data_IF_840939078087
#
_entry.id   IF_840939078087
#
_cell.length_a   1.000
_cell.length_b   1.000
_cell.length_c   1.000
_cell.angle_alpha   90.00
_cell.angle_beta   90.00
_cell.angle_gamma   90.00
#
_symmetry.space_group_name_H-M   'P 1'
#
loop_
_entity.id
_entity.type
_entity.pdbx_description
1 polymer ?
#
# COMPACT_ATOMS: atom_id res chain seq x y z
N UNK A 1 -12.25 -11.18 3.88
CA UNK A 1 -12.05 -11.96 4.86
C UNK A 1 -10.65 -12.82 4.60
N UNK A 2 -10.60 -13.99 5.61
CA UNK A 2 -9.67 -15.04 5.22
C UNK A 2 -10.25 -15.55 6.56
N UNK A 3 -10.16 -17.32 6.39
CA UNK A 3 -10.54 -17.98 7.29
C UNK A 3 -9.00 -18.99 7.46
N UNK A 4 -9.08 -19.69 8.76
CA UNK A 4 -7.88 -20.82 9.29
C UNK A 4 -7.84 -21.94 8.81
N UNK A 5 -6.99 -22.93 8.07
CA UNK A 5 -7.04 -24.20 7.69
C UNK A 5 -6.70 -25.00 8.65
N UNK A 6 -7.54 -25.87 8.66
CA UNK A 6 -7.24 -27.04 9.85
C UNK A 6 -8.46 -27.12 10.69
N UNK A 7 -8.40 -28.25 11.08
CA UNK A 7 -9.91 -28.70 12.16
C UNK A 7 -9.66 -28.42 13.57
N UNK A 8 -8.77 -28.02 14.22
CA UNK A 8 -8.46 -27.64 15.98
C UNK A 8 -8.16 -26.00 16.04
N UNK A 9 -8.79 -25.21 15.67
CA UNK A 9 -8.96 -23.91 15.77
C UNK A 9 -8.73 -23.73 17.22
N UNK A 10 -7.95 -22.73 17.90
CA UNK A 10 -8.00 -22.30 19.12
C UNK A 10 -9.38 -20.82 18.69
N UNK A 11 -9.44 -20.52 20.49
CA UNK A 11 -10.61 -19.72 20.78
C UNK A 11 -10.00 -18.40 20.30
N UNK A 12 -8.79 -18.17 20.92
CA UNK A 12 -7.71 -17.29 20.77
C UNK A 12 -6.77 -17.06 19.76
N UNK A 13 -6.97 -16.44 19.09
CA UNK A 13 -5.97 -15.60 17.65
C UNK A 13 -5.96 -14.69 17.48
N UNK A 14 -4.56 -14.41 17.10
CA UNK A 14 -4.04 -13.02 16.52
C UNK A 14 -3.73 -13.18 15.14
N UNK A 15 -4.95 -13.12 14.01
CA UNK A 15 -4.70 -13.05 12.99
C UNK A 15 -4.01 -11.59 12.08
N UNK A 16 -3.01 -11.28 11.55
CA UNK A 16 -2.49 -10.40 10.85
C UNK A 16 -2.43 -10.30 9.21
N UNK A 17 -2.88 -9.20 8.52
CA UNK A 17 -2.14 -9.08 7.25
C UNK A 17 -1.12 -7.94 7.05
N UNK A 18 0.13 -8.23 6.33
CA UNK A 18 0.94 -7.52 6.08
C UNK A 18 1.48 -7.73 4.85
N UNK A 19 1.18 -6.40 4.37
CA UNK A 19 2.00 -5.75 3.05
C UNK A 19 3.11 -5.84 2.94
N UNK A 20 3.68 -6.35 1.27
CA UNK A 20 4.88 -6.82 1.37
C UNK A 20 6.16 -5.23 0.89
N UNK A 21 6.81 -4.91 1.65
CA UNK A 21 7.30 -3.12 0.97
C UNK A 21 8.23 -2.44 1.86
N UNK A 22 8.49 -1.87 1.68
CA UNK A 22 9.25 -0.24 2.70
C UNK A 22 8.51 0.17 3.20
N UNK A 23 7.15 0.38 3.48
CA UNK A 23 6.03 1.25 3.71
C UNK A 23 5.50 -0.05 4.39
N UNK A 24 5.06 0.26 6.07
CA UNK A 24 4.35 -0.60 6.70
C UNK A 24 3.30 -0.48 6.92
N UNK A 25 2.24 -1.35 6.34
CA UNK A 25 1.07 -1.48 6.01
C UNK A 25 0.82 -3.10 6.91
N UNK A 26 0.35 -3.43 8.00
CA UNK A 26 0.16 -3.97 8.78
C UNK A 26 -1.43 -4.27 9.44
N UNK A 27 -1.72 -5.08 9.34
CA UNK A 27 -3.87 -4.90 9.57
C UNK A 27 -4.13 -6.23 10.49
N UNK A 28 -4.77 -6.36 11.80
CA UNK A 28 -5.24 -6.96 12.36
C UNK A 28 -6.63 -7.86 11.86
N UNK A 29 -6.82 -8.57 11.88
CA UNK A 29 -7.82 -9.48 11.31
C UNK A 29 -8.65 -9.47 12.49
N UNK A 30 -10.19 -8.84 12.50
CA UNK A 30 -10.99 -8.83 13.41
C UNK A 30 -12.12 -10.16 13.56
N UNK A 31 -11.69 -11.41 14.36
CA UNK A 31 -12.74 -12.17 14.76
C UNK A 31 -14.36 -12.62 13.98
N UNK A 32 -14.52 -12.58 13.04
CA UNK A 32 -16.04 -12.59 12.82
C UNK A 32 -16.63 -14.15 13.40
N UNK A 33 -16.39 -15.23 13.33
CA UNK A 33 -16.78 -16.95 13.58
C UNK A 33 -15.77 -17.48 13.94
N UNK A 34 -15.82 -18.81 14.39
CA UNK A 34 -14.68 -19.97 14.62
C UNK A 34 -13.32 -19.82 13.06
N UNK A 35 -12.68 -18.90 13.43
CA UNK A 35 -11.48 -19.41 12.13
C UNK A 35 -11.72 -18.39 11.16
N UNK A 36 -12.40 -17.53 11.39
CA UNK A 36 -12.85 -16.49 10.26
C UNK A 36 -12.32 -15.41 10.67
N UNK A 37 -11.58 -14.83 9.93
CA UNK A 37 -11.44 -13.27 9.90
C UNK A 37 -11.53 -12.04 9.12
N UNK A 38 -11.58 -11.12 9.36
CA UNK A 38 -12.06 -9.70 8.29
C UNK A 38 -11.21 -8.89 8.62
N UNK A 39 -10.59 -8.35 7.69
CA UNK A 39 -9.51 -7.31 8.01
C UNK A 39 -9.90 -5.87 7.56
N UNK A 40 -9.80 -4.78 7.75
CA UNK A 40 -9.80 -3.87 7.56
C UNK A 40 -8.83 -2.94 6.85
N UNK A 41 -8.55 -2.57 5.66
CA UNK A 41 -7.45 -2.15 5.21
C UNK A 41 -7.99 -1.09 5.17
N UNK A 42 -6.66 0.43 4.89
CA UNK A 42 -6.57 1.97 4.57
C UNK A 42 -5.88 1.65 3.82
N UNK A 43 -5.59 2.93 2.63
CA UNK A 43 -3.84 3.42 2.07
C UNK A 43 -3.16 2.28 1.28
N UNK A 44 -3.91 1.38 1.44
CA UNK A 44 -3.59 -0.40 0.29
C UNK A 44 -4.49 -0.12 -1.02
N UNK A 45 -4.09 0.38 -2.68
CA UNK A 45 -4.48 0.28 -3.69
C UNK A 45 -3.65 -0.38 -4.54
N UNK A 46 -4.58 -0.90 -5.92
CA UNK A 46 -4.25 -2.16 -6.55
C UNK A 46 -3.58 -3.27 -6.33
N UNK A 47 -2.51 -3.85 -6.94
CA UNK A 47 -1.73 -4.98 -7.14
C UNK A 47 -1.00 -4.80 -6.33
N UNK A 48 -1.12 -5.58 -4.57
CA UNK A 48 -0.03 -5.66 -3.85
C UNK A 48 0.49 -6.95 -3.36
N UNK A 49 1.75 -7.26 -2.90
CA UNK A 49 1.96 -8.34 -2.65
C UNK A 49 2.18 -8.61 -0.56
N UNK A 50 1.02 -9.62 -0.26
CA UNK A 50 0.28 -9.57 0.90
C UNK A 50 0.65 -10.55 1.81
N UNK A 51 1.41 -10.75 3.24
CA UNK A 51 1.73 -11.89 3.83
C UNK A 51 0.13 -12.30 5.07
N UNK A 52 -0.29 -13.21 5.26
CA UNK A 52 -1.18 -13.71 6.31
C UNK A 52 -0.40 -14.49 7.20
N UNK A 53 -0.48 -14.31 8.37
CA UNK A 53 -0.23 -14.78 9.51
C UNK A 53 -0.93 -14.96 10.55
N UNK A 54 -1.44 -16.03 11.13
CA UNK A 54 -2.09 -16.41 12.52
C UNK A 54 -1.18 -17.37 13.43
N UNK A 55 -1.43 -16.16 14.96
CA UNK A 55 -0.72 -17.25 16.16
C UNK A 55 -1.71 -17.23 17.50
N UNK A 56 -1.34 -18.29 17.62
CA UNK A 56 -1.92 -18.46 19.11
C UNK A 56 -1.97 -17.55 20.03
N UNK A 57 -1.87 -17.76 21.76
CA UNK A 57 -1.35 -17.18 22.76
C UNK A 57 -0.41 -17.88 22.54
N UNK A 58 -0.23 -19.13 22.70
CA UNK A 58 0.97 -19.89 22.90
C UNK A 58 1.76 -19.89 22.18
N UNK A 59 2.06 -19.70 21.09
CA UNK A 59 3.04 -18.90 19.87
C UNK A 59 2.61 -20.11 18.51
N UNK A 60 2.00 -20.69 18.86
CA UNK A 60 1.59 -21.44 18.13
C UNK A 60 1.31 -21.01 16.33
N UNK A 61 1.43 -21.46 15.34
CA UNK A 61 1.45 -20.51 14.26
C UNK A 61 0.20 -21.17 13.50
N UNK A 62 -0.41 -20.75 12.84
CA UNK A 62 -1.58 -21.39 11.86
C UNK A 62 -1.80 -20.67 10.29
N UNK A 63 -1.78 -21.15 9.43
CA UNK A 63 -1.92 -20.54 7.91
C UNK A 63 -3.32 -20.40 7.89
N UNK A 64 -4.05 -18.98 7.46
CA UNK A 64 -4.70 -18.39 6.89
C UNK A 64 -5.03 -18.54 5.19
N UNK A 65 -6.20 -18.65 4.93
CA UNK A 65 -6.59 -18.28 3.10
C UNK A 65 -7.22 -17.54 3.36
N UNK A 66 -7.49 -16.22 2.09
CA UNK A 66 -7.95 -15.33 1.90
C UNK A 66 -9.23 -16.51 1.25
N UNK A 67 -10.44 -15.96 1.53
CA UNK A 67 -11.96 -15.91 0.54
C UNK A 67 -11.63 -15.09 -0.44
N UNK A 68 -11.99 -15.68 -1.71
CA UNK A 68 -11.64 -14.38 -2.85
C UNK A 68 -12.93 -13.61 -2.99
N UNK A 69 -12.97 -12.76 -3.21
CA UNK A 69 -14.14 -11.86 -3.85
C UNK A 69 -15.02 -11.67 -4.85
N UNK A 70 -14.09 -12.21 -5.55
CA UNK A 70 -14.50 -12.20 -7.40
C UNK A 70 -14.87 -13.49 -7.43
N UNK A 71 -15.80 -13.07 -8.40
CA UNK A 71 -16.72 -14.56 -9.48
C UNK A 71 -16.51 -15.14 -9.71
N UNK A 72 -16.08 -16.63 -9.95
CA UNK A 72 -14.93 -17.27 -10.88
C UNK A 72 -15.77 -18.25 -12.17
N UNK A 73 -17.31 -17.59 -11.76
CA UNK A 73 -18.07 -18.03 -13.22
C UNK A 73 -18.83 -16.85 -13.64
N UNK A 74 -18.11 -16.64 -14.78
CA UNK A 74 -18.89 -15.42 -15.45
C UNK A 74 -19.85 -16.50 -16.25
N UNK A 75 -21.73 -15.99 -16.11
CA UNK A 75 -22.67 -16.83 -16.34
C UNK A 75 -23.42 -16.75 -18.09
N UNK A 76 -22.77 -15.39 -18.30
CA UNK A 76 -23.34 -15.50 -19.74
C UNK A 76 -21.45 -14.63 -20.15
N UNK A 77 -21.66 -15.46 -22.12
CA UNK A 77 -20.67 -15.01 -22.96
C UNK A 77 -21.57 -13.60 -23.31
N UNK A 78 -20.30 -12.50 -23.25
CA UNK A 78 -20.46 -11.23 -23.48
C UNK A 78 -20.36 -11.33 -24.88
N UNK A 79 -21.18 -9.97 -25.27
CA UNK A 79 -21.61 -9.84 -27.01
C UNK A 79 -20.37 -9.74 -27.66
N UNK A 80 -20.07 -9.90 -28.34
CA UNK A 80 -18.76 -9.82 -29.43
C UNK A 80 -18.06 -7.88 -29.52
N UNK A 81 -17.44 -7.87 -29.31
CA UNK A 81 -17.59 -6.07 -29.53
C UNK A 81 -17.03 -6.11 -31.10
N UNK A 82 -17.48 -5.17 -31.42
CA UNK A 82 -17.19 -4.89 -33.15
C UNK A 82 -16.81 -3.39 -32.70
N UNK A 83 -15.62 -3.14 -33.06
CA UNK A 83 -15.26 -1.31 -32.87
C UNK A 83 -14.99 -1.12 -34.75
N UNK A 84 -15.30 -0.14 -34.88
CA UNK A 84 -15.19 0.67 -35.86
C UNK A 84 -14.19 1.57 -36.11
N UNK A 85 -12.98 1.62 -36.89
CA UNK A 85 -12.04 2.49 -36.69
C UNK A 85 -11.75 3.27 -38.01
N UNK A 86 -11.28 4.72 -37.90
CA UNK A 86 -10.64 4.88 -39.15
C UNK A 86 -9.65 5.66 -39.03
N UNK A 87 -8.91 4.92 -40.24
CA UNK A 87 -7.54 5.00 -39.74
C UNK A 87 -6.77 6.26 -40.04
N UNK A 88 -7.52 7.50 -40.18
CA UNK A 88 -6.39 8.95 -40.22
C UNK A 88 -6.63 9.37 -38.91
N UNK A 89 -7.56 8.62 -38.03
CA UNK A 89 -7.79 9.01 -36.43
C UNK A 89 -7.26 7.99 -35.71
N UNK A 90 -6.32 7.13 -35.98
CA UNK A 90 -5.51 6.16 -35.82
C UNK A 90 -3.90 6.60 -35.81
N UNK A 91 -3.83 7.23 -37.11
CA UNK A 91 -2.79 7.47 -37.25
C UNK A 91 -2.22 8.56 -36.34
N UNK A 92 -3.17 9.75 -36.41
CA UNK A 92 -3.19 10.87 -35.41
C UNK A 92 -2.77 10.32 -34.11
N UNK A 93 -3.70 9.36 -33.49
CA UNK A 93 -3.04 9.41 -32.13
C UNK A 93 -1.86 8.66 -32.07
N UNK A 94 -1.55 7.77 -32.88
CA UNK A 94 -0.28 6.82 -32.68
C UNK A 94 0.55 8.19 -32.30
N UNK A 95 0.81 9.12 -33.24
CA UNK A 95 1.83 10.21 -33.44
C UNK A 95 1.73 11.05 -31.97
N UNK A 96 0.49 11.16 -31.23
CA UNK A 96 0.15 11.93 -30.52
C UNK A 96 1.06 11.42 -29.18
N UNK A 97 0.38 9.90 -29.42
CA UNK A 97 1.45 9.04 -27.96
C UNK A 97 2.49 9.10 -28.12
N UNK A 98 2.91 8.90 -29.32
CA UNK A 98 4.70 9.21 -29.47
C UNK A 98 5.40 10.06 -29.31
N UNK A 99 4.42 11.14 -29.21
CA UNK A 99 5.11 12.67 -29.42
C UNK A 99 5.12 12.70 -27.30
N UNK A 100 3.62 12.16 -26.62
CA UNK A 100 3.80 11.80 -25.10
C UNK A 100 4.77 11.17 -24.81
N UNK A 101 5.22 10.20 -25.25
CA UNK A 101 6.33 9.45 -24.95
C UNK A 101 8.10 10.09 -24.74
N UNK A 102 7.76 10.66 -25.83
CA UNK A 102 9.29 11.20 -26.23
C UNK A 102 9.48 12.41 -25.42
N UNK A 103 8.53 12.73 -24.70
CA UNK A 103 8.41 14.06 -23.76
C UNK A 103 7.99 13.97 -22.49
N UNK A 104 9.01 12.55 -21.82
CA UNK A 104 8.29 12.24 -20.26
C UNK A 104 8.01 12.95 -19.44
N UNK A 105 6.90 13.40 -18.33
CA UNK A 105 6.95 14.08 -17.45
C UNK A 105 8.09 14.28 -16.49
N UNK A 106 8.61 15.08 -15.71
CA UNK A 106 9.56 14.84 -14.92
C UNK A 106 8.80 13.88 -13.63
N UNK A 107 9.99 12.95 -13.05
CA UNK A 107 9.41 12.37 -12.12
C UNK A 107 8.91 12.78 -11.53
N UNK A 108 7.67 12.39 -10.45
CA UNK A 108 7.05 13.12 -9.53
C UNK A 108 8.22 12.70 -8.27
N UNK A 109 8.30 14.04 -7.42
CA UNK A 109 9.08 14.01 -6.63
C UNK A 109 8.48 12.92 -5.28
N UNK A 110 9.71 12.06 -5.34
CA UNK A 110 9.46 10.63 -4.23
C UNK A 110 9.16 11.07 -2.99
N UNK A 111 7.60 10.99 -3.00
CA UNK A 111 7.22 11.03 -1.33
C UNK A 111 8.12 10.54 -0.44
N UNK A 112 8.51 11.48 0.17
CA UNK A 112 9.59 11.35 1.36
C UNK A 112 8.82 10.09 2.49
N UNK A 113 9.84 9.56 3.29
CA UNK A 113 9.66 8.49 4.01
C UNK A 113 7.87 8.48 4.58
N UNK A 114 7.48 7.39 4.33
CA UNK A 114 5.97 7.29 4.91
C UNK A 114 6.20 7.09 6.58
N UNK A 115 5.29 7.95 6.96
CA UNK A 115 5.11 8.09 8.60
C UNK A 115 4.15 6.87 8.84
N UNK A 116 4.98 6.01 9.89
CA UNK A 116 4.20 4.77 10.68
C UNK A 116 3.38 5.60 11.33
N UNK A 117 1.88 5.39 11.23
CA UNK A 117 0.72 5.96 12.00
C UNK A 117 0.82 7.72 11.52
N UNK A 118 1.66 8.18 10.82
CA UNK A 118 1.96 9.89 11.20
C UNK A 118 2.94 10.23 11.99
N UNK A 119 3.74 9.03 12.32
CA UNK A 119 4.92 9.47 13.04
C UNK A 119 6.14 9.19 12.56
N UNK A 120 7.48 9.85 12.34
CA UNK A 120 8.51 9.19 12.01
C UNK A 120 9.22 8.96 12.79
N UNK A 121 10.53 7.59 12.58
CA UNK A 121 11.22 6.89 13.46
C UNK A 121 11.89 7.37 14.56
N UNK A 122 11.74 6.82 15.76
CA UNK A 122 12.41 7.88 16.83
C UNK A 122 13.93 7.54 16.34
N UNK A 123 14.51 6.89 15.78
CA UNK A 123 15.97 6.82 15.54
C UNK A 123 16.02 5.47 14.15
N UNK A 124 16.86 5.86 13.03
CA UNK A 124 17.09 5.41 12.15
C UNK A 124 18.13 4.97 11.95
N UNK A 125 18.43 3.50 11.61
CA UNK A 125 20.10 3.68 11.48
C UNK A 125 20.32 2.86 10.05
N UNK A 126 21.07 3.58 9.18
CA UNK A 126 21.83 2.82 7.88
C UNK A 126 22.44 2.17 8.18
N UNK A 127 22.41 0.52 7.70
CA UNK A 127 23.15 -0.21 8.26
C UNK A 127 24.38 -0.18 7.70
N UNK A 128 24.79 0.91 5.77
CA UNK A 128 25.83 0.92 5.27
C UNK A 128 26.70 2.05 5.91
N UNK A 129 26.20 2.53 7.23
CA UNK A 129 27.46 3.46 7.50
C UNK A 129 28.03 2.90 8.48
N UNK A 130 27.43 1.51 9.25
CA UNK A 130 28.12 0.87 10.28
C UNK A 130 29.17 -0.25 10.35
N UNK A 131 29.69 -0.99 10.63
CA UNK A 131 30.79 -2.10 10.83
C UNK A 131 29.61 -3.40 10.32
N UNK A 132 29.40 -4.32 9.58
CA UNK A 132 28.31 -5.31 9.26
C UNK A 132 29.14 -6.51 10.05
N UNK A 133 27.92 -6.68 10.95
CA UNK A 133 27.77 -8.02 11.19
C UNK A 133 27.13 -9.08 10.19
N UNK A 134 27.16 -10.43 10.52
CA UNK A 134 26.80 -11.76 10.04
C UNK A 134 25.29 -11.19 10.20
N UNK A 135 24.38 -11.12 11.11
CA UNK A 135 23.11 -11.34 11.87
C UNK A 135 22.35 -10.27 12.39
N UNK A 136 21.60 -9.89 12.14
CA UNK A 136 20.70 -8.49 13.07
C UNK A 136 20.71 -8.63 14.90
N UNK A 137 21.04 -9.86 15.21
CA UNK A 137 21.02 -9.65 16.66
C UNK A 137 22.18 -8.62 16.88
N UNK A 138 23.73 -9.24 16.29
CA UNK A 138 24.73 -8.85 16.14
C UNK A 138 25.01 -7.13 16.39
N UNK A 139 24.29 -6.75 15.32
CA UNK A 139 23.90 -5.35 14.85
C UNK A 139 23.12 -4.26 16.21
N UNK A 140 21.99 -5.23 16.92
CA UNK A 140 21.32 -4.96 17.64
C UNK A 140 22.23 -4.62 19.20
N UNK A 141 23.02 -5.77 19.20
CA UNK A 141 23.70 -5.76 20.50
C UNK A 141 24.63 -4.23 20.70
N UNK A 142 25.48 -4.44 19.47
CA UNK A 142 26.46 -3.53 19.34
C UNK A 142 26.09 -1.89 19.38
N UNK A 143 25.42 -1.56 18.39
CA UNK A 143 24.89 -0.18 17.64
C UNK A 143 23.56 0.16 18.28
N UNK A 144 22.60 -0.69 18.18
CA UNK A 144 20.85 -0.32 18.48
C UNK A 144 20.36 0.04 19.62
N UNK A 145 20.66 1.19 19.82
CA UNK A 145 20.46 1.78 21.69
C UNK A 145 19.18 1.62 22.05
N UNK A 146 18.72 1.36 23.07
CA UNK A 146 17.12 1.10 23.99
C UNK A 146 16.48 0.19 23.18
N UNK A 147 16.86 -1.13 22.97
CA UNK A 147 17.00 -2.27 22.38
C UNK A 147 17.28 -3.46 23.45
N UNK A 148 16.84 -4.25 24.20
CA UNK A 148 17.73 -5.57 24.81
C UNK A 148 16.98 -6.38 24.58
N UNK A 149 17.20 -7.59 23.78
CA UNK A 149 17.19 -8.88 24.06
C UNK A 149 16.85 -9.68 25.26
N UNK A 150 15.65 -10.16 25.52
CA UNK A 150 15.48 -11.01 26.62
C UNK A 150 15.22 -12.65 26.22
N UNK A 151 15.24 -13.60 27.39
CA UNK A 151 14.82 -14.82 26.69
C UNK A 151 13.86 -15.19 27.62
N UNK A 152 13.13 -15.71 26.37
CA UNK A 152 11.09 -16.62 27.39
C UNK A 152 11.59 -18.01 26.97
N UNK A 153 11.77 -18.45 27.79
CA UNK A 153 11.52 -20.48 26.95
C UNK A 153 12.75 -20.71 26.70
N UNK A 154 12.75 -20.59 25.75
CA UNK A 154 13.59 -21.06 24.38
C UNK A 154 13.30 -19.67 23.45
N UNK A 155 12.43 -18.76 23.34
CA UNK A 155 12.37 -17.80 22.45
C UNK A 155 13.46 -16.34 22.98
N UNK A 156 13.53 -16.30 21.90
CA UNK A 156 13.98 -14.67 22.33
C UNK A 156 13.12 -13.92 21.90
N UNK A 157 12.99 -12.60 22.82
CA UNK A 157 11.85 -11.24 22.94
C UNK A 157 12.98 -10.30 22.77
N UNK A 158 12.52 -9.13 21.58
CA UNK A 158 13.08 -8.09 21.74
C UNK A 158 12.42 -6.95 22.77
N UNK A 159 12.94 -6.17 23.37
CA UNK A 159 12.47 -4.97 24.19
C UNK A 159 12.97 -4.11 24.03
N UNK A 160 11.92 -2.89 23.97
CA UNK A 160 11.95 -1.40 23.67
C UNK A 160 11.93 -0.78 24.72
N UNK A 161 12.99 0.28 25.03
CA UNK A 161 13.21 1.51 25.74
C UNK A 161 11.65 2.47 26.08
N UNK A 162 10.90 2.66 26.54
CA UNK A 162 9.86 3.65 26.99
C UNK A 162 10.85 5.25 26.55
N UNK A 163 9.74 6.50 26.04
CA UNK A 163 10.79 7.48 25.39
C UNK A 163 10.50 8.16 26.61
N UNK A 164 9.95 8.01 27.58
CA UNK A 164 9.98 9.17 28.47
C UNK A 164 10.63 8.50 29.85
N UNK A 165 11.10 7.33 29.80
CA UNK A 165 11.65 6.74 30.98
C UNK A 165 12.57 5.71 30.50
N UNK A 166 13.41 5.56 31.58
CA UNK A 166 14.44 4.58 31.79
C UNK A 166 14.33 2.74 31.88
N UNK A 167 12.88 2.52 31.88
CA UNK A 167 12.41 1.65 31.64
C UNK A 167 11.63 0.76 30.29
N UNK A 168 12.10 -0.64 30.41
CA UNK A 168 11.54 -1.02 28.94
C UNK A 168 10.08 -1.50 28.71
N UNK A 169 9.72 -1.23 27.48
CA UNK A 169 8.49 -1.49 27.78
C UNK A 169 7.86 -3.00 28.37
N UNK A 170 6.63 -3.20 28.73
CA UNK A 170 6.01 -4.54 29.34
C UNK A 170 5.26 -5.22 28.27
N UNK A 171 4.57 -4.28 27.06
CA UNK A 171 4.31 -4.78 26.14
C UNK A 171 5.20 -5.53 24.88
N UNK A 172 5.27 -6.17 24.28
CA UNK A 172 5.59 -6.68 22.86
C UNK A 172 5.90 -5.69 22.33
N UNK A 173 7.01 -5.91 21.36
CA UNK A 173 7.60 -4.92 20.24
C UNK A 173 7.05 -5.65 18.69
N UNK A 174 6.08 -4.75 18.02
CA UNK A 174 6.10 -5.50 16.59
C UNK A 174 7.74 -5.67 15.89
N UNK A 175 7.83 -6.52 15.45
CA UNK A 175 9.07 -6.42 14.75
C UNK A 175 8.66 -6.88 13.32
N UNK A 176 9.37 -6.18 12.26
CA UNK A 176 8.91 -6.19 10.78
C UNK A 176 10.51 -6.40 9.82
N UNK A 177 9.97 -7.01 8.93
CA UNK A 177 11.11 -7.58 7.45
C UNK A 177 10.19 -6.81 6.90
N UNK A 178 10.83 -5.80 5.88
CA UNK A 178 9.86 -4.94 4.75
C UNK A 178 8.61 -5.42 4.56
N UNK A 179 8.01 -4.54 5.81
CA UNK A 179 6.51 -4.88 5.98
C UNK A 179 5.66 -5.83 6.69
N UNK A 180 6.51 -6.91 6.56
CA UNK A 180 5.91 -8.02 7.18
C UNK A 180 6.51 -8.44 8.84
N UNK A 181 5.15 -8.84 9.58
CA UNK A 181 5.38 -8.91 10.91
C UNK A 181 5.68 -10.51 11.13
N UNK A 182 6.78 -10.57 12.27
CA UNK A 182 7.29 -11.78 12.54
C UNK A 182 7.00 -11.47 14.19
N UNK A 183 6.29 -12.40 14.64
CA UNK A 183 6.03 -12.98 15.88
C UNK A 183 7.10 -13.56 16.57
N UNK A 184 7.96 -14.58 15.88
CA UNK A 184 9.32 -15.36 16.53
C UNK A 184 10.68 -14.19 16.07
N UNK A 185 10.53 -13.74 17.32
CA UNK A 185 11.92 -12.55 17.00
C UNK A 185 12.80 -13.00 17.35
N UNK A 186 12.99 -14.70 17.12
CA UNK A 186 14.31 -15.09 17.18
C UNK A 186 14.76 -15.06 15.59
N UNK A 187 13.61 -15.67 14.98
CA UNK A 187 13.92 -15.90 13.21
C UNK A 187 14.41 -14.40 12.85
N UNK A 188 13.84 -13.11 12.84
CA UNK A 188 14.61 -12.17 12.41
C UNK A 188 15.72 -11.48 13.38
N UNK A 189 16.30 -12.03 14.71
CA UNK A 189 17.51 -12.01 15.28
C UNK A 189 18.80 -12.66 14.57
N UNK A 190 18.24 -13.96 13.33
CA UNK A 190 18.84 -14.90 13.07
C UNK A 190 19.28 -14.27 11.62
N UNK A 191 18.20 -13.58 11.09
CA UNK A 191 18.42 -13.01 9.42
C UNK A 191 19.81 -12.10 9.34
N UNK A 192 20.24 -12.59 7.75
CA UNK A 192 21.19 -12.01 7.34
C UNK A 192 21.23 -10.38 7.32
N UNK A 193 22.12 -9.81 8.30
CA UNK A 193 22.49 -8.46 8.48
C UNK A 193 22.91 -7.20 7.10
N UNK A 194 23.70 -8.11 6.22
CA UNK A 194 23.91 -7.77 4.98
C UNK A 194 23.18 -7.30 4.06
N UNK A 195 21.78 -8.31 4.18
CA UNK A 195 20.72 -7.72 3.31
C UNK A 195 19.78 -6.55 4.08
N UNK A 196 20.05 -6.07 5.35
CA UNK A 196 19.31 -5.21 5.89
C UNK A 196 20.02 -3.47 5.52
N UNK A 197 19.36 -2.63 4.58
CA UNK A 197 20.10 -1.50 4.23
C UNK A 197 19.13 -0.65 5.82
N UNK A 198 18.11 -0.48 6.44
CA UNK A 198 18.07 0.55 7.71
C UNK A 198 17.06 -0.39 8.75
N UNK A 199 17.15 -0.10 9.62
CA UNK A 199 16.64 -0.24 11.25
C UNK A 199 16.03 0.89 11.44
N UNK A 200 14.43 0.65 11.43
CA UNK A 200 13.96 1.91 12.02
C UNK A 200 13.32 1.50 13.41
N UNK A 201 13.48 2.36 14.60
CA UNK A 201 13.11 2.25 15.23
C UNK A 201 11.58 3.15 15.94
N UNK A 202 10.39 3.06 16.20
CA UNK A 202 9.86 3.80 16.60
C UNK A 202 9.47 3.30 17.99
N UNK A 203 9.71 4.52 19.05
CA UNK A 203 8.91 4.43 20.23
C UNK A 203 7.49 4.72 20.54
N UNK A 204 7.11 4.26 21.77
CA UNK A 204 6.10 4.59 22.29
C UNK A 204 5.00 2.97 22.07
N UNK A 205 3.62 3.17 22.96
CA UNK A 205 2.62 2.73 22.57
C UNK A 205 1.47 2.69 21.37
N UNK A 206 1.64 1.51 20.48
CA UNK A 206 0.90 1.46 19.30
C UNK A 206 -0.01 0.46 19.01
N UNK A 207 -1.86 0.88 19.11
CA UNK A 207 -2.55 0.11 19.27
C UNK A 207 -2.56 -0.54 17.18
N UNK A 208 -2.75 -1.76 17.56
CA UNK A 208 -3.29 -2.28 15.99
C UNK A 208 -4.26 -3.34 16.25
N UNK A 209 -5.47 -2.79 16.00
CA UNK A 209 -6.97 -3.72 16.71
C UNK A 209 -6.55 -3.55 17.67
N UNK A 210 -6.66 -4.79 18.34
CA UNK A 210 -6.95 -5.02 19.84
C UNK A 210 -5.68 -5.08 20.57
N UNK A 211 -4.60 -5.27 19.79
CA UNK A 211 -3.24 -5.83 20.29
C UNK A 211 -2.74 -4.05 20.44
N UNK A 212 -2.34 -3.91 21.77
CA UNK A 212 -1.09 -2.89 22.45
C UNK A 212 0.08 -3.25 21.81
N UNK A 213 1.11 -2.58 21.53
CA UNK A 213 2.91 -2.88 20.90
C UNK A 213 3.48 -1.87 21.60
N UNK A 214 4.45 -1.98 22.42
CA UNK A 214 5.15 -1.35 23.40
C UNK A 214 6.73 -0.45 22.22
N UNK A 215 6.18 -0.68 21.04
CA UNK A 215 7.26 -0.01 20.08
C UNK A 215 7.36 -0.81 18.81
N UNK A 216 7.79 -0.39 17.55
CA UNK A 216 7.94 -1.10 16.64
C UNK A 216 9.43 -0.86 16.20
N UNK A 217 9.96 -2.10 15.98
CA UNK A 217 11.16 -2.88 14.87
C UNK A 217 10.81 -2.70 13.43
N UNK A 218 11.59 -1.74 12.69
CA UNK A 218 10.99 -2.04 11.37
C UNK A 218 12.57 -2.43 10.54
N UNK A 219 12.80 -3.70 10.03
CA UNK A 219 14.01 -3.92 9.07
C UNK A 219 13.47 -3.53 7.85
N UNK A 220 14.26 -2.69 6.92
CA UNK A 220 14.66 -2.71 5.33
C UNK A 220 15.86 -3.07 4.79
N UNK A 221 15.22 -4.16 3.78
CA UNK A 221 15.92 -4.46 3.01
C UNK A 221 16.65 -3.93 2.04
N UNK A 222 17.67 -4.11 0.99
CA UNK A 222 17.97 -3.15 0.07
C UNK A 222 16.76 -3.37 -0.84
N UNK A 223 16.31 -4.43 -1.30
CA UNK A 223 15.31 -4.86 -2.15
C UNK A 223 14.34 -4.20 -1.65
N UNK A 224 13.70 -4.80 -0.19
CA UNK A 224 12.39 -4.44 0.19
C UNK A 224 11.23 -5.27 -0.28
N UNK A 225 11.69 -6.49 -0.26
CA UNK A 225 10.83 -7.86 -1.19
C UNK A 225 11.11 -9.07 -0.19
N UNK A 226 11.53 -9.03 1.45
CA UNK A 226 12.37 -9.91 1.84
C UNK A 226 13.09 -10.83 1.25
N UNK A 227 14.19 -10.46 0.74
CA UNK A 227 14.97 -11.38 0.25
C UNK A 227 16.13 -12.41 1.23
N UNK A 228 15.88 -13.97 0.44
CA UNK A 228 16.08 -14.91 1.15
C UNK A 228 15.61 -15.51 2.43
N UNK A 229 14.55 -14.90 2.96
CA UNK A 229 13.73 -15.55 4.12
C UNK A 229 12.93 -16.56 3.54
N UNK A 230 12.97 -17.99 4.30
CA UNK A 230 11.92 -18.49 4.37
C UNK A 230 10.85 -18.46 5.09
N UNK A 231 9.64 -18.11 4.63
CA UNK A 231 8.54 -17.76 4.64
C UNK A 231 8.14 -18.78 5.65
N UNK A 232 7.41 -18.62 7.17
CA UNK A 232 7.04 -19.60 7.64
C UNK A 232 6.23 -20.57 7.11
N UNK A 233 6.45 -22.17 7.24
CA UNK A 233 5.05 -23.04 6.36
C UNK A 233 3.48 -22.36 6.57
N UNK A 234 3.71 -21.86 7.77
CA UNK A 234 2.09 -21.42 8.49
C UNK A 234 1.76 -19.81 7.64
N UNK A 235 2.57 -19.28 7.28
CA UNK A 235 2.56 -17.75 7.07
C UNK A 235 1.95 -17.86 5.15
N UNK A 236 1.15 -17.46 4.90
CA UNK A 236 0.73 -17.45 3.56
C UNK A 236 0.87 -16.14 2.85
N UNK A 237 2.21 -16.37 1.53
CA UNK A 237 1.80 -15.19 0.59
C UNK A 237 0.78 -15.44 -0.77
N UNK A 238 0.35 -14.13 -0.88
CA UNK A 238 -0.79 -13.92 -2.03
C UNK A 238 -0.49 -12.83 -2.59
N UNK A 239 -0.48 -12.72 -4.25
CA UNK A 239 -0.64 -11.22 -4.42
C UNK A 239 -2.00 -11.31 -4.74
N UNK A 240 -2.40 -9.95 -3.59
CA UNK A 240 -3.81 -9.66 -3.90
C UNK A 240 -4.14 -8.83 -4.40
N UNK A 241 -5.18 -8.20 -5.09
CA UNK A 241 -5.88 -7.02 -5.61
C UNK A 241 -6.34 -6.20 -4.94
N UNK A 242 -6.44 -4.92 -4.52
CA UNK A 242 -7.17 -4.33 -3.80
C UNK A 242 -7.52 -2.86 -4.52
N UNK A 243 -8.49 -2.49 -4.31
CA UNK A 243 -9.51 -1.70 -4.57
C UNK A 243 -8.36 -0.49 -5.40
N UNK A 244 -8.82 -0.23 -6.78
CA UNK A 244 -8.08 0.90 -7.08
C UNK A 244 -8.39 2.26 -6.76
N UNK A 245 -7.10 2.84 -6.66
CA UNK A 245 -7.24 4.69 -6.62
C UNK A 245 -8.41 4.53 -7.56
N UNK A 246 -9.11 6.04 -6.93
CA UNK A 246 -10.16 6.42 -8.14
C UNK A 246 -8.83 7.81 -8.98
N UNK A 247 -9.41 7.65 -10.23
CA UNK A 247 -8.09 8.15 -10.85
C UNK A 247 -8.70 9.70 -10.62
N UNK A 248 -7.75 10.56 -10.44
CA UNK A 248 -7.63 11.77 -10.71
C UNK A 248 -7.72 12.08 -11.92
N UNK A 249 -8.81 13.20 -12.64
CA UNK A 249 -8.51 13.63 -13.67
C UNK A 249 -7.73 14.97 -13.67
N UNK A 250 -6.40 14.40 -14.22
CA UNK A 250 -5.16 15.75 -13.56
C UNK A 250 -6.10 16.66 -15.16
N UNK A 251 -5.73 17.95 -15.00
CA UNK A 251 -6.05 19.01 -16.06
C UNK A 251 -4.80 19.74 -16.20
N UNK A 252 -4.07 20.09 -16.93
CA UNK A 252 -2.70 20.81 -17.07
C UNK A 252 -3.68 22.78 -16.71
N UNK A 253 -2.89 23.33 -15.80
CA UNK A 253 -3.14 24.84 -15.37
C UNK A 253 -2.68 25.94 -15.90
N UNK A 254 -2.88 26.28 -17.20
CA UNK A 254 -2.24 27.27 -17.84
C UNK A 254 -2.06 28.52 -17.35
N UNK A 255 -2.88 28.56 -16.35
CA UNK A 255 -2.89 30.51 -15.84
C UNK A 255 -1.11 29.98 -14.70
N UNK A 256 -0.53 29.02 -14.75
CA UNK A 256 0.87 28.71 -14.27
C UNK A 256 1.63 28.99 -15.99
N UNK A 257 2.76 29.98 -15.46
CA UNK A 257 3.29 30.24 -16.54
C UNK A 257 4.45 29.50 -17.62
N UNK A 258 4.71 28.71 -16.27
CA UNK A 258 5.56 27.41 -16.86
C UNK A 258 4.81 26.25 -17.71
N UNK A 259 3.82 26.22 -16.82
CA UNK A 259 2.92 25.17 -17.94
C UNK A 259 2.33 25.99 -19.66
N UNK A 260 2.03 27.18 -19.26
CA UNK A 260 1.67 27.49 -20.64
C UNK A 260 3.03 28.43 -21.79
N UNK A 261 4.37 28.27 -21.13
CA UNK A 261 5.39 28.54 -22.05
C UNK A 261 6.17 27.12 -22.58
N UNK A 262 5.69 26.02 -21.84
CA UNK A 262 5.83 24.25 -22.65
C UNK A 262 5.88 24.38 -23.77
N UNK A 263 6.85 23.79 -24.40
CA UNK A 263 7.08 23.22 -25.67
C UNK A 263 6.15 21.66 -25.45
N UNK A 264 5.92 21.45 -24.76
CA UNK A 264 4.81 20.10 -24.64
C UNK A 264 3.27 20.46 -25.49
N UNK A 265 3.21 19.57 -26.34
CA UNK A 265 1.53 19.88 -26.78
C UNK A 265 0.94 19.16 -25.43
N UNK A 266 0.10 19.59 -25.59
CA UNK A 266 -1.39 19.02 -25.58
C UNK A 266 -2.68 18.49 -25.94
N UNK A 267 -2.61 17.22 -26.22
CA UNK A 267 -3.32 15.74 -27.07
C UNK A 267 -4.62 15.28 -26.36
N UNK A 268 -5.00 16.33 -25.04
CA UNK A 268 -5.95 15.84 -24.29
C UNK A 268 -7.31 15.43 -25.28
N UNK A 269 -8.14 14.28 -25.58
CA UNK A 269 -9.48 14.35 -25.90
C UNK A 269 -10.35 14.35 -25.07
N UNK A 270 -9.88 14.30 -23.55
CA UNK A 270 -11.03 14.30 -22.81
C UNK A 270 -10.83 16.07 -22.07
N UNK A 271 -10.83 17.03 -22.23
CA UNK A 271 -10.92 18.18 -21.34
C UNK A 271 -11.05 18.47 -19.76
N UNK A 272 -12.17 18.08 -19.75
CA UNK A 272 -12.35 17.55 -18.40
C UNK A 272 -13.79 16.36 -18.14
N UNK A 273 -13.28 16.22 -16.74
CA UNK A 273 -13.71 15.13 -15.92
C UNK A 273 -13.92 15.12 -14.70
N UNK A 274 -15.07 15.04 -14.07
CA UNK A 274 -15.63 15.23 -12.70
C UNK A 274 -16.87 14.23 -12.50
N UNK A 275 -16.40 12.88 -11.41
CA UNK A 275 -17.51 12.24 -11.42
C UNK A 275 -18.50 12.98 -9.87
N UNK A 276 -18.17 13.99 -9.50
CA UNK A 276 -19.03 14.55 -8.42
C UNK A 276 -19.00 15.99 -8.36
N UNK A 277 -20.15 16.33 -8.97
CA UNK A 277 -20.20 18.36 -8.94
C UNK A 277 -21.20 18.41 -8.48
N UNK A 278 -20.57 17.76 -6.77
CA UNK A 278 -22.12 18.70 -5.67
C UNK A 278 -21.92 19.93 -5.60
N UNK A 279 -23.02 20.55 -5.60
CA UNK A 279 -22.91 21.93 -4.66
C UNK A 279 -22.44 22.80 -6.03
N UNK A 280 -21.57 22.61 -6.79
CA UNK A 280 -21.16 23.12 -8.12
C UNK A 280 -22.03 23.62 -9.15
N UNK A 281 -22.27 25.27 -9.41
CA UNK A 281 -23.10 25.58 -10.61
C UNK A 281 -22.07 26.18 -11.96
N UNK A 282 -21.01 26.02 -11.50
CA UNK A 282 -20.14 26.67 -12.58
C UNK A 282 -18.93 25.88 -12.36
N UNK A 283 -18.36 25.81 -13.48
CA UNK A 283 -17.02 25.03 -13.97
C UNK A 283 -16.43 25.06 -15.64
N UNK A 284 -15.12 25.55 -14.93
CA UNK A 284 -14.02 25.71 -15.94
C UNK A 284 -12.83 24.69 -16.05
N UNK A 285 -12.74 24.95 -17.43
CA UNK A 285 -11.51 23.91 -17.67
C UNK A 285 -10.51 24.79 -19.43
N UNK A 286 -9.63 24.09 -19.02
CA UNK A 286 -8.80 24.57 -20.55
C UNK A 286 -8.95 23.39 -21.50
N UNK A 287 -8.90 23.89 -22.80
CA UNK A 287 -9.31 22.89 -24.07
C UNK A 287 -7.57 22.45 -24.46
N UNK A 288 -7.38 21.98 -25.32
CA UNK A 288 -5.99 20.94 -25.97
C UNK A 288 -5.53 21.69 -26.81
N UNK A 289 -4.48 21.24 -27.73
CA UNK A 289 -3.87 21.67 -28.70
C UNK A 289 -4.73 21.01 -29.80
N UNK A 290 -5.73 19.81 -29.61
CA UNK A 290 -6.60 19.67 -30.75
C UNK A 290 -7.86 19.99 -31.24
N UNK A 291 -8.28 20.97 -32.60
CA UNK A 291 -9.04 21.40 -33.10
C UNK A 291 -10.39 20.42 -33.50
N UNK A 292 -11.47 21.06 -32.99
CA UNK A 292 -12.32 19.64 -33.44
C UNK A 292 -13.69 20.00 -32.58
N UNK A 293 -14.90 19.16 -32.74
CA UNK A 293 -15.93 19.19 -31.88
C UNK A 293 -15.95 18.90 -30.72
N UNK A 294 -16.13 19.29 -29.44
CA UNK A 294 -16.51 18.39 -28.22
C UNK A 294 -17.79 18.28 -27.81
N UNK A 295 -17.68 17.20 -27.37
CA UNK A 295 -19.17 17.02 -26.74
C UNK A 295 -19.07 17.37 -25.15
N UNK A 296 -19.71 18.05 -24.64
CA UNK A 296 -20.15 18.39 -23.00
C UNK A 296 -21.48 16.87 -22.90
N UNK A 297 -21.12 16.34 -21.51
CA UNK A 297 -22.15 15.70 -21.29
C UNK A 297 -22.15 15.83 -19.38
N UNK A 298 -23.21 15.80 -18.94
CA UNK A 298 -23.98 15.82 -17.18
C UNK A 298 -24.90 15.51 -17.34
N UNK A 299 -24.30 13.86 -16.88
CA UNK A 299 -25.70 13.08 -16.48
C UNK A 299 -25.06 12.84 -14.69
N UNK A 300 -26.30 12.95 -13.71
CA UNK A 300 -26.75 12.69 -12.66
C UNK A 300 -28.06 12.14 -12.07
N UNK A 301 -28.39 12.95 -11.00
CA UNK A 301 -29.48 12.95 -9.71
C UNK A 301 -29.73 13.67 -9.14
N UNK A 302 -30.78 14.76 -9.63
CA UNK A 302 -30.56 15.86 -8.37
C UNK A 302 -31.36 15.39 -7.05
N UNK A 303 -31.21 16.56 -5.76
CA UNK A 303 -31.55 16.35 -4.79
C UNK A 303 -33.17 15.60 -4.32
N UNK A 304 -34.21 15.94 -5.72
CA UNK A 304 -35.50 14.77 -5.35
C UNK A 304 -35.31 13.52 -6.20
N UNK A 305 -34.48 13.22 -6.86
CA UNK A 305 -33.92 12.19 -7.51
C UNK A 305 -34.19 12.25 -8.58
N UNK A 306 -34.72 13.30 -9.49
CA UNK A 306 -34.77 13.52 -10.67
C UNK A 306 -33.46 13.56 -11.50
N UNK A 307 -33.44 12.57 -12.64
CA UNK A 307 -32.51 12.25 -13.80
C UNK A 307 -32.21 13.19 -14.20
N UNK A 308 -31.06 14.05 -13.93
CA UNK A 308 -30.11 14.77 -15.07
C UNK A 308 -29.43 14.42 -16.28
N UNK A 309 -30.09 14.96 -17.45
CA UNK A 309 -28.93 14.46 -18.99
C UNK A 309 -29.05 15.09 -20.00
N UNK A 310 -28.15 16.01 -19.67
CA UNK A 310 -27.78 16.93 -20.31
C UNK A 310 -26.45 17.21 -21.63
N UNK A 311 -27.17 17.20 -22.67
CA UNK A 311 -25.58 17.08 -23.57
C UNK A 311 -25.64 18.42 -24.97
N UNK A 312 -24.45 19.11 -24.96
CA UNK A 312 -23.77 20.05 -25.84
C UNK A 312 -22.64 20.17 -26.57
N UNK A 313 -22.39 20.47 -27.58
CA UNK A 313 -21.51 20.68 -28.11
C UNK A 313 -20.50 21.70 -28.52
N UNK A 314 -19.29 22.41 -28.10
CA UNK A 314 -18.41 23.29 -28.74
C UNK A 314 -17.51 22.59 -29.81
N UNK A 315 -17.01 23.90 -30.29
CA UNK A 315 -15.76 23.86 -31.26
C UNK A 315 -14.63 24.68 -30.65
N UNK A 316 -13.49 23.93 -30.72
CA UNK A 316 -12.01 24.45 -30.26
C UNK A 316 -11.44 24.27 -31.38
N UNK A 317 -10.28 25.85 -31.66
CA UNK A 317 -10.40 25.91 -33.22
C UNK A 317 -8.85 26.62 -32.62
#
# INVERSE_FOLDING_TARGET
NARVEGADIPEALLAQLSCVGKEMKVFEGKKKDAGSFRFYTHGVNGQQDVVLSAVSNEGEAYRLKIETPFVELLPKRLPDLHCQFVDSVLVSRSVALQLSQAMPEAPLPQKMEELIYGQLPSKTYNLDEYVRFNIVKECIIEFVMGITIDTQGDKAVIRMLQEDSKKYNMFPVLVLIDGIAFYDHSEVLAYNAHRVHYIHQYRGNFALGETVYGGILSLITHRGTLPDMRINRDMQMVTYEFPQDRPAFEMPDYSNEEVRTSRKPDFRHTLYWNPSLEGKTKTEFYTSDLDGTYVATLEGVDNEGKKIDLKWEFEVK
#
